data_IF_562013777343
#
_entry.id   IF_562013777343
#
_cell.length_a   1.000
_cell.length_b   1.000
_cell.length_c   1.000
_cell.angle_alpha   90.00
_cell.angle_beta   90.00
_cell.angle_gamma   90.00
#
_symmetry.space_group_name_H-M   'P 1'
#
loop_
_entity.id
_entity.type
_entity.pdbx_description
1 polymer ?
#
# COMPACT_ATOMS: atom_id res chain seq x y z
N UNK A 1 -15.13 2.74 5.75
CA UNK A 1 -14.76 3.58 5.09
C UNK A 1 -15.62 3.04 3.54
N UNK A 2 -15.58 4.34 2.63
CA UNK A 2 -15.65 3.78 1.46
C UNK A 2 -15.33 4.66 0.12
N UNK A 3 -15.63 4.37 -1.03
CA UNK A 3 -15.58 5.34 -2.20
C UNK A 3 -16.85 5.84 -3.10
N UNK A 4 -17.18 6.61 -3.42
CA UNK A 4 -18.44 6.93 -4.20
C UNK A 4 -18.67 8.24 -5.33
N UNK A 5 -19.78 7.83 -5.91
CA UNK A 5 -19.72 9.03 -7.31
C UNK A 5 -20.79 9.93 -7.04
N UNK A 6 -20.68 10.95 -6.84
CA UNK A 6 -21.94 11.72 -7.40
C UNK A 6 -22.36 12.49 -8.70
N UNK A 7 -23.59 12.45 -8.88
CA UNK A 7 -23.78 13.30 -10.60
C UNK A 7 -23.82 14.86 -9.81
N UNK A 8 -23.11 15.36 -10.78
CA UNK A 8 -22.26 16.73 -10.70
C UNK A 8 -23.79 17.83 -10.63
N UNK A 9 -24.40 17.00 -11.73
CA UNK A 9 -25.87 18.38 -11.67
C UNK A 9 -27.04 17.95 -10.57
N UNK A 10 -27.01 17.13 -10.09
CA UNK A 10 -27.93 16.53 -8.73
C UNK A 10 -27.77 16.67 -7.34
N UNK A 11 -25.75 16.21 -7.64
CA UNK A 11 -25.50 15.91 -6.03
C UNK A 11 -26.18 14.63 -5.33
N UNK A 12 -26.67 13.84 -6.41
CA UNK A 12 -27.32 12.26 -5.66
C UNK A 12 -25.95 11.69 -5.92
N UNK A 13 -26.13 10.35 -4.98
CA UNK A 13 -25.21 8.99 -5.41
C UNK A 13 -25.61 7.96 -6.37
N UNK A 14 -24.66 8.06 -7.27
CA UNK A 14 -24.78 7.27 -8.04
C UNK A 14 -23.99 5.89 -8.35
N UNK A 15 -22.84 5.69 -7.24
CA UNK A 15 -22.88 4.25 -6.90
C UNK A 15 -21.54 4.72 -5.26
N UNK A 16 -21.66 3.28 -4.79
CA UNK A 16 -20.48 3.01 -3.59
C UNK A 16 -19.81 2.33 -3.91
N UNK A 17 -18.51 2.27 -3.46
CA UNK A 17 -17.80 1.04 -3.04
C UNK A 17 -16.91 1.08 -1.30
N UNK A 18 -17.24 -0.35 -1.00
CA UNK A 18 -16.67 -0.41 0.45
C UNK A 18 -15.49 -0.60 0.08
N UNK A 19 -14.05 -0.12 0.86
CA UNK A 19 -13.22 -0.20 1.20
C UNK A 19 -12.72 -1.40 1.95
N UNK A 20 -13.39 -1.82 2.84
CA UNK A 20 -13.83 -3.21 4.10
C UNK A 20 -15.42 -3.84 3.56
N UNK A 21 -13.91 -5.22 3.06
CA UNK A 21 -15.28 -5.85 2.63
C UNK A 21 -16.12 -6.44 3.69
N UNK A 22 -17.41 -6.35 3.46
CA UNK A 22 -18.57 -6.77 4.09
C UNK A 22 -18.86 -8.55 4.52
N UNK A 23 -19.16 -8.91 5.25
CA UNK A 23 -19.46 -10.50 5.42
C UNK A 23 -19.92 -11.00 3.89
N UNK A 24 -20.67 -10.54 3.47
CA UNK A 24 -21.39 -11.30 2.66
C UNK A 24 -21.09 -11.46 0.55
N UNK A 25 -20.13 -10.28 1.19
CA UNK A 25 -19.35 -9.49 -0.31
C UNK A 25 -18.26 -10.12 -0.50
N UNK A 26 -17.94 -10.44 -1.52
CA UNK A 26 -16.26 -10.55 -1.93
C UNK A 26 -15.20 -9.88 -1.17
N UNK A 27 -14.73 -11.14 -1.04
CA UNK A 27 -13.53 -11.03 0.45
C UNK A 27 -13.97 -10.43 1.85
N UNK A 28 -15.35 -10.84 2.02
CA UNK A 28 -15.61 -10.90 3.41
C UNK A 28 -15.18 -12.06 4.27
N UNK A 29 -14.81 -13.22 3.72
CA UNK A 29 -14.16 -14.34 3.93
C UNK A 29 -12.71 -13.82 5.10
N UNK A 30 -12.03 -12.79 4.13
CA UNK A 30 -10.90 -12.21 4.27
C UNK A 30 -10.91 -11.72 5.49
N UNK A 31 -11.50 -11.44 6.84
CA UNK A 31 -11.43 -10.54 7.89
C UNK A 31 -11.47 -11.59 8.97
N UNK A 32 -11.38 -12.84 8.99
CA UNK A 32 -11.07 -14.20 9.91
C UNK A 32 -12.05 -13.95 10.85
N UNK A 33 -13.17 -14.05 9.83
CA UNK A 33 -14.93 -14.45 10.52
C UNK A 33 -15.26 -12.75 11.23
N UNK A 34 -14.48 -11.72 11.63
CA UNK A 34 -15.16 -10.79 12.62
C UNK A 34 -16.03 -10.15 11.62
N UNK A 35 -16.94 -9.84 12.53
CA UNK A 35 -18.29 -9.08 12.14
C UNK A 35 -17.94 -7.83 11.67
N UNK A 36 -18.63 -7.17 10.89
CA UNK A 36 -18.67 -5.93 10.31
C UNK A 36 -18.25 -4.72 11.01
N UNK A 37 -18.86 -4.63 12.59
CA UNK A 37 -18.60 -3.37 13.44
C UNK A 37 -17.21 -3.74 14.02
N UNK A 38 -16.57 -4.64 13.72
CA UNK A 38 -14.68 -5.09 14.58
C UNK A 38 -13.92 -5.04 13.75
N UNK A 39 -14.79 -4.90 12.17
CA UNK A 39 -13.75 -4.39 11.39
C UNK A 39 -13.16 -3.28 10.80
N UNK A 40 -11.56 -2.69 10.74
CA UNK A 40 -11.37 -1.15 10.90
C UNK A 40 -10.36 -1.38 9.50
N UNK A 41 -10.03 0.19 9.50
CA UNK A 41 -9.29 0.72 8.54
C UNK A 41 -9.61 1.00 7.08
N UNK A 42 -8.78 0.71 5.88
CA UNK A 42 -9.25 1.28 5.13
C UNK A 42 -9.46 2.57 4.21
N UNK A 43 -9.32 3.33 5.30
CA UNK A 43 -9.63 4.80 5.09
C UNK A 43 -8.66 5.36 3.66
N UNK A 44 -9.45 6.02 2.64
CA UNK A 44 -8.98 6.76 1.29
C UNK A 44 -8.84 7.92 2.01
N UNK A 45 -7.12 8.59 1.93
CA UNK A 45 -6.72 9.90 2.41
C UNK A 45 -5.85 10.61 1.57
N UNK A 46 -5.68 9.91 0.40
CA UNK A 46 -4.93 10.81 -1.15
C UNK A 46 -5.87 10.57 -2.34
N UNK A 47 -5.88 11.16 -3.03
CA UNK A 47 -7.40 11.29 -4.03
C UNK A 47 -6.83 9.89 -4.84
N UNK A 48 -7.80 9.58 -5.67
CA UNK A 48 -7.94 8.75 -6.95
C UNK A 48 -6.89 9.05 -8.18
N UNK A 49 -6.86 8.09 -8.93
CA UNK A 49 -6.25 8.39 -10.45
C UNK A 49 -7.12 8.13 -11.04
N UNK A 50 -7.24 8.65 -12.47
CA UNK A 50 -8.93 8.12 -13.00
C UNK A 50 -8.08 7.81 -14.92
N UNK A 51 -8.42 6.83 -15.33
CA UNK A 51 -7.86 6.28 -16.94
C UNK A 51 -9.24 6.68 -17.81
N UNK A 52 -8.68 7.63 -18.34
CA UNK A 52 -10.49 7.58 -19.75
C UNK A 52 -10.37 6.53 -20.47
N UNK A 53 -9.51 6.21 -21.07
CA UNK A 53 -9.08 5.55 -21.73
C UNK A 53 -10.07 3.67 -21.31
N UNK A 54 -9.31 3.56 -20.56
CA UNK A 54 -9.64 2.20 -19.87
C UNK A 54 -10.94 2.45 -18.92
N UNK A 55 -11.84 3.61 -18.46
CA UNK A 55 -12.67 3.80 -18.07
C UNK A 55 -12.88 3.44 -16.57
N UNK A 56 -11.56 3.37 -15.69
CA UNK A 56 -10.99 2.82 -14.49
C UNK A 56 -10.59 4.47 -13.43
N UNK A 57 -11.15 4.15 -12.10
CA UNK A 57 -10.55 4.86 -11.09
C UNK A 57 -10.14 4.07 -10.26
N UNK A 58 -8.53 4.65 -9.75
CA UNK A 58 -7.83 4.06 -8.90
C UNK A 58 -7.57 4.36 -7.30
N UNK A 59 -7.96 3.64 -6.23
CA UNK A 59 -7.54 3.97 -5.15
C UNK A 59 -6.81 3.40 -4.23
N UNK A 60 -6.58 4.07 -3.34
CA UNK A 60 -6.04 3.06 -2.02
C UNK A 60 -6.25 3.17 -0.41
N UNK A 61 -7.17 1.99 -0.62
CA UNK A 61 -7.20 1.87 1.29
C UNK A 61 -5.99 1.30 1.88
N UNK A 62 -5.96 2.62 3.28
CA UNK A 62 -5.19 2.13 4.17
C UNK A 62 -4.84 0.95 4.87
N UNK A 63 -4.10 0.65 5.49
CA UNK A 63 -4.13 -0.64 6.73
C UNK A 63 -5.43 -1.02 7.44
N UNK A 64 -5.19 -2.05 8.23
CA UNK A 64 -6.07 -2.78 9.39
C UNK A 64 -5.94 -1.83 10.44
N UNK A 65 -4.57 -1.25 10.47
CA UNK A 65 -3.68 -1.08 11.95
C UNK A 65 -4.32 -1.99 12.72
N UNK A 66 -3.53 -1.54 14.57
CA UNK A 66 -3.98 -2.90 15.39
C UNK A 66 -5.53 -3.92 15.14
N UNK A 67 -5.78 -4.18 14.40
CA UNK A 67 -6.72 -5.30 14.47
C UNK A 67 -5.99 -6.67 14.80
N UNK A 68 -6.32 -6.67 16.12
CA UNK A 68 -6.14 -7.82 17.40
C UNK A 68 -6.52 -8.97 17.22
N UNK A 69 -7.12 -9.66 16.50
CA UNK A 69 -8.26 -10.77 16.24
C UNK A 69 -7.87 -10.88 14.90
N UNK A 70 -7.44 -10.29 14.53
CA UNK A 70 -6.36 -10.99 13.18
C UNK A 70 -4.89 -11.62 12.95
N UNK A 71 -4.90 -11.56 14.66
CA UNK A 71 -3.36 -12.11 14.10
C UNK A 71 -3.23 -13.23 14.78
N UNK A 72 -4.35 -14.06 15.12
CA UNK A 72 -5.11 -15.31 15.67
C UNK A 72 -5.74 -16.09 14.44
N UNK A 73 -4.94 -17.60 13.11
CA UNK A 73 -5.91 -18.03 12.61
C UNK A 73 -7.27 -18.72 13.14
N UNK A 74 -8.03 -18.39 12.20
CA UNK A 74 -9.68 -18.88 12.05
C UNK A 74 -9.25 -20.75 11.97
N UNK A 75 -9.87 -21.32 12.86
CA UNK A 75 -10.22 -22.96 12.95
C UNK A 75 -10.65 -23.14 11.63
N UNK A 76 -11.88 -22.16 10.60
CA UNK A 76 -12.28 -22.89 9.45
C UNK A 76 -11.51 -22.27 8.54
N UNK A 77 -10.85 -22.96 8.12
CA UNK A 77 -9.36 -23.11 6.99
C UNK A 77 -10.08 -22.23 5.65
N UNK A 78 -11.41 -21.94 5.33
CA UNK A 78 -11.94 -20.95 4.13
C UNK A 78 -11.57 -19.79 4.77
N UNK A 79 -11.62 -19.21 5.93
CA UNK A 79 -11.41 -17.80 6.55
C UNK A 79 -10.16 -17.91 6.35
N UNK A 80 -9.80 -16.61 5.78
CA UNK A 80 -8.11 -15.88 5.81
C UNK A 80 -8.03 -14.16 6.56
N UNK A 81 -6.82 -13.74 7.06
CA UNK A 81 -6.79 -12.68 7.63
C UNK A 81 -5.90 -11.92 6.62
N UNK A 82 -6.58 -11.59 5.59
CA UNK A 82 -5.60 -10.44 4.66
C UNK A 82 -6.37 -9.13 4.93
N UNK A 83 -7.63 -9.55 4.91
CA UNK A 83 -8.34 -7.74 5.38
C UNK A 83 -8.72 -7.11 4.44
N UNK A 84 -9.44 -7.81 3.03
CA UNK A 84 -9.43 -7.02 1.92
C UNK A 84 -10.56 -5.41 1.90
N UNK A 85 -10.21 -4.59 1.65
CA UNK A 85 -9.02 -4.53 0.82
C UNK A 85 -8.68 -3.40 1.24
N UNK A 86 -8.10 -3.40 2.91
CA UNK A 86 -7.04 -2.72 2.92
C UNK A 86 -5.34 -2.99 2.58
N UNK A 87 -4.61 -1.69 2.49
CA UNK A 87 -3.18 -1.80 1.56
C UNK A 87 -3.86 -2.49 0.58
N UNK A 88 -4.76 -2.32 -0.57
CA UNK A 88 -4.92 -2.50 -2.02
C UNK A 88 -4.95 -1.32 -2.53
N UNK A 89 -4.45 -1.33 -4.28
CA UNK A 89 -4.89 -0.63 -5.27
C UNK A 89 -6.18 -1.51 -5.83
N UNK A 90 -7.53 -0.50 -5.60
CA UNK A 90 -8.46 -1.43 -5.86
C UNK A 90 -8.79 -0.23 -7.23
N UNK A 91 -9.34 -0.95 -8.06
CA UNK A 91 -9.53 -0.33 -9.79
C UNK A 91 -11.13 -0.55 -9.67
N UNK A 92 -12.09 0.42 -9.74
CA UNK A 92 -13.31 0.38 -10.23
C UNK A 92 -13.77 0.78 -11.70
N UNK A 93 -14.45 0.84 -12.49
CA UNK A 93 -15.53 1.41 -13.40
C UNK A 93 -16.39 2.49 -12.74
N UNK A 94 -15.63 3.71 -13.24
CA UNK A 94 -15.88 4.89 -12.90
C UNK A 94 -17.69 5.30 -13.17
N UNK A 95 -18.31 4.71 -14.41
CA UNK A 95 -19.06 4.97 -14.50
C UNK A 95 -20.52 3.86 -13.27
N UNK A 96 -19.75 2.92 -13.13
CA UNK A 96 -21.18 1.53 -11.94
C UNK A 96 -20.20 1.58 -11.06
N UNK A 97 -19.33 2.04 -10.09
CA UNK A 97 -18.06 1.56 -9.11
C UNK A 97 -17.90 0.31 -9.16
N UNK A 98 -18.46 -0.74 -9.63
CA UNK A 98 -17.71 -2.21 -9.91
C UNK A 98 -16.78 -2.52 -9.58
N UNK A 99 -16.23 -3.46 -9.16
CA UNK A 99 -14.73 -3.64 -8.88
C UNK A 99 -14.01 -4.43 -9.90
N UNK A 100 -13.09 -3.91 -10.47
CA UNK A 100 -12.74 -4.32 -11.71
C UNK A 100 -11.76 -5.37 -11.95
N UNK A 101 -10.98 -5.01 -10.73
CA UNK A 101 -9.77 -5.89 -10.12
C UNK A 101 -9.35 -5.04 -9.13
N UNK A 102 -8.29 -5.74 -7.86
CA UNK A 102 -7.46 -5.35 -6.96
C UNK A 102 -6.65 -5.97 -6.79
N UNK A 103 -5.40 -5.50 -6.07
CA UNK A 103 -3.94 -6.26 -5.39
C UNK A 103 -3.76 -5.31 -4.41
N UNK A 104 -3.36 -6.64 -3.67
CA UNK A 104 -2.96 -6.19 -2.24
C UNK A 104 -2.03 -6.37 -2.25
N UNK A 105 -0.97 -5.24 -1.89
CA UNK A 105 0.41 -4.48 -1.26
C UNK A 105 0.85 -5.74 -0.27
N UNK A 106 0.22 -5.48 0.52
CA UNK A 106 0.64 -6.08 2.01
C UNK A 106 -0.66 -6.55 2.41
N UNK A 107 -0.57 -7.75 2.91
CA UNK A 107 -1.79 -8.07 3.55
C UNK A 107 -1.51 -8.14 4.88
N UNK A 108 -3.15 -7.77 5.57
CA UNK A 108 -2.86 -7.81 7.34
C UNK A 108 -1.48 -7.05 8.38
N UNK A 109 -1.53 -5.79 7.97
CA UNK A 109 -0.58 -5.08 8.19
C UNK A 109 -1.11 -4.49 9.74
N UNK A 110 -0.29 -4.61 10.50
CA UNK A 110 -0.41 -4.34 12.02
C UNK A 110 0.43 -3.29 12.39
N UNK A 111 1.36 -2.79 11.74
CA UNK A 111 2.44 -1.35 12.07
C UNK A 111 2.39 -0.66 11.46
N UNK A 112 1.06 -0.20 10.43
CA UNK A 112 0.57 1.24 9.91
C UNK A 112 1.68 1.39 8.75
N UNK A 113 1.68 0.27 8.01
CA UNK A 113 2.84 0.59 7.04
C UNK A 113 2.20 0.94 5.51
N UNK A 114 1.35 1.78 5.59
CA UNK A 114 0.55 2.09 4.50
C UNK A 114 0.85 1.86 3.03
N UNK A 115 -0.32 1.93 2.43
CA UNK A 115 -0.05 1.74 0.48
C UNK A 115 -1.12 2.40 0.01
N UNK A 116 -1.67 3.70 0.97
CA UNK A 116 -2.58 4.49 0.60
C UNK A 116 -2.22 6.23 -0.22
N UNK A 117 -1.32 5.64 -1.20
CA UNK A 117 -0.43 6.86 -1.77
C UNK A 117 -0.98 7.16 -3.29
N UNK A 118 -0.35 7.93 -3.80
CA UNK A 118 -0.89 8.22 -5.31
C UNK A 118 -0.78 6.78 -6.19
N UNK A 119 -1.24 6.70 -7.11
CA UNK A 119 -1.54 6.03 -7.98
C UNK A 119 -0.80 6.81 -9.54
N UNK A 120 -0.07 6.87 -9.98
CA UNK A 120 0.82 7.31 -10.67
C UNK A 120 0.11 5.94 -11.99
N UNK A 121 -0.63 7.13 -13.01
CA UNK A 121 -0.84 6.13 -14.34
C UNK A 121 -0.11 6.79 -15.28
N UNK A 122 0.89 5.62 -15.84
CA UNK A 122 1.89 5.73 -17.31
C UNK A 122 2.37 4.68 -18.19
N UNK A 123 2.93 4.94 -19.36
CA UNK A 123 3.22 4.48 -20.38
C UNK A 123 4.45 4.05 -20.13
N UNK A 124 5.05 2.33 -20.42
CA UNK A 124 6.20 1.94 -19.60
C UNK A 124 6.08 0.91 -20.74
N UNK A 125 7.33 0.82 -20.99
CA UNK A 125 8.05 -0.26 -21.51
C UNK A 125 9.09 -1.39 -21.02
N UNK A 126 8.55 -2.56 -21.10
CA UNK A 126 8.68 -3.17 -19.74
C UNK A 126 8.97 -5.01 -20.87
N UNK A 127 10.29 -5.15 -20.57
CA UNK A 127 10.47 -6.37 -21.77
C UNK A 127 10.20 -6.27 -22.69
N UNK A 128 10.80 -4.74 -23.52
CA UNK A 128 10.00 -5.07 -24.43
C UNK A 128 8.79 -4.65 -25.20
N UNK A 129 7.80 -4.79 -24.51
CA UNK A 129 6.01 -4.16 -24.39
C UNK A 129 6.11 -2.92 -23.73
N UNK A 130 5.21 -1.90 -24.56
CA UNK A 130 4.34 -0.83 -23.93
C UNK A 130 3.47 -1.17 -23.18
N UNK A 131 3.27 -1.11 -22.17
CA UNK A 131 2.28 -0.88 -20.85
C UNK A 131 1.81 -0.36 -20.09
N UNK A 132 0.37 0.18 -20.03
CA UNK A 132 0.20 1.23 -19.30
C UNK A 132 -0.16 0.59 -18.07
N UNK A 133 0.53 1.37 -17.11
CA UNK A 133 1.08 0.99 -15.65
C UNK A 133 0.50 1.91 -14.45
N UNK A 134 0.01 1.52 -13.78
CA UNK A 134 -0.47 1.87 -12.09
C UNK A 134 0.78 1.58 -11.68
N UNK A 135 1.55 2.87 -11.27
CA UNK A 135 2.69 3.06 -10.50
C UNK A 135 2.35 3.88 -8.88
N UNK A 136 3.10 2.75 -7.59
CA UNK A 136 2.55 3.20 -6.14
C UNK A 136 3.49 2.54 -5.73
N UNK A 137 3.95 3.43 -4.20
CA UNK A 137 5.33 3.18 -3.13
C UNK A 137 4.11 3.00 -1.80
N UNK A 138 4.34 2.59 -0.87
CA UNK A 138 3.80 2.62 0.54
C UNK A 138 5.23 2.87 1.26
N UNK A 139 4.40 3.07 2.81
CA UNK A 139 5.86 3.51 3.56
C UNK A 139 7.06 2.74 3.60
N UNK A 140 7.23 1.51 3.41
CA UNK A 140 7.96 0.67 2.87
C UNK A 140 9.07 0.94 2.14
N UNK A 141 8.89 2.39 1.32
CA UNK A 141 9.84 2.34 0.29
C UNK A 141 9.69 1.23 -0.82
N UNK A 142 9.02 0.46 -0.78
CA UNK A 142 8.78 -0.46 -2.06
C UNK A 142 7.70 0.08 -2.61
N UNK A 143 8.32 -0.02 -3.87
CA UNK A 143 7.37 0.54 -5.30
C UNK A 143 6.89 -0.36 -6.18
N UNK A 144 5.83 -0.85 -6.75
CA UNK A 144 5.21 -1.67 -7.68
C UNK A 144 4.68 -0.89 -8.67
N UNK A 145 4.52 -1.90 -9.89
CA UNK A 145 3.99 -1.68 -11.01
C UNK A 145 2.93 -2.49 -11.36
N UNK A 146 1.75 -2.56 -11.76
CA UNK A 146 0.83 -3.03 -12.31
C UNK A 146 0.04 -2.40 -13.05
N UNK A 147 -0.15 -4.14 -14.33
CA UNK A 147 -0.91 -3.47 -15.11
C UNK A 147 -2.45 -2.91 -15.17
N UNK A 148 -2.61 -1.90 -15.64
CA UNK A 148 -3.76 -0.82 -15.40
C UNK A 148 -5.09 -1.48 -15.70
N UNK A 149 -4.92 -2.01 -16.39
CA UNK A 149 -6.59 -2.63 -17.30
C UNK A 149 -6.70 -3.76 -16.38
N UNK A 150 -5.51 -4.81 -15.54
CA UNK A 150 -5.70 -6.15 -15.43
C UNK A 150 -5.47 -6.32 -13.79
N UNK A 151 -4.71 -5.06 -13.23
CA UNK A 151 -3.84 -5.44 -11.80
C UNK A 151 -2.94 -6.50 -11.89
N UNK A 152 -2.41 -6.92 -12.95
CA UNK A 152 -1.05 -8.07 -12.83
C UNK A 152 0.09 -7.44 -12.51
N UNK A 153 0.63 -8.27 -11.64
CA UNK A 153 2.30 -7.29 -11.26
C UNK A 153 3.01 -7.50 -11.82
N UNK A 154 3.77 -6.23 -12.52
CA UNK A 154 4.58 -5.79 -13.20
C UNK A 154 6.23 -6.45 -12.57
N UNK A 155 6.00 -5.32 -12.00
CA UNK A 155 7.48 -5.51 -11.52
C UNK A 155 7.24 -4.81 -9.85
N UNK A 156 8.87 -5.25 -9.25
CA UNK A 156 8.74 -3.69 -7.87
C UNK A 156 10.30 -3.61 -7.65
N UNK A 157 10.59 -2.54 -7.28
CA UNK A 157 12.02 -1.97 -6.46
C UNK A 157 12.22 -1.70 -5.36
N UNK A 158 12.86 -1.97 -4.23
CA UNK A 158 13.17 -1.43 -3.13
C UNK A 158 13.99 -0.68 -2.97
N UNK A 159 13.88 0.27 -2.20
CA UNK A 159 14.73 1.48 -1.84
C UNK A 159 15.75 0.82 -1.09
N UNK A 160 15.72 -0.04 -0.30
CA UNK A 160 16.62 -0.66 0.96
C UNK A 160 16.51 0.39 1.99
N UNK A 161 15.19 0.97 2.23
CA UNK A 161 14.87 2.03 3.49
C UNK A 161 14.04 0.79 4.29
N UNK A 162 13.97 -0.62 4.40
CA UNK A 162 13.29 -0.95 5.36
C UNK A 162 14.12 -2.49 6.04
N UNK A 163 13.29 -2.96 6.53
CA UNK A 163 13.48 -4.27 7.14
C UNK A 163 12.16 -5.18 7.52
N UNK A 164 11.09 -4.81 7.03
CA UNK A 164 9.96 -5.38 7.50
C UNK A 164 9.58 -6.68 6.60
N UNK A 165 9.83 -6.71 5.09
CA UNK A 165 9.80 -7.35 4.08
C UNK A 165 11.50 -7.81 3.37
N UNK A 166 11.31 -9.34 3.74
CA UNK A 166 12.76 -9.80 3.54
C UNK A 166 12.70 -10.94 1.81
N UNK A 167 11.40 -10.58 1.38
CA UNK A 167 11.50 -11.01 0.06
C UNK A 167 10.21 -10.89 -0.58
N UNK A 168 10.67 -10.33 -2.02
CA UNK A 168 9.11 -10.19 -2.65
C UNK A 168 9.51 -10.82 -4.45
N UNK A 169 7.97 -12.05 -4.07
CA UNK A 169 8.28 -12.97 -5.17
C UNK A 169 7.96 -11.95 -6.38
N UNK A 170 8.76 -12.19 -7.34
CA UNK A 170 9.17 -11.68 -9.23
C UNK A 170 8.69 -12.30 -9.80
N UNK A 171 7.18 -12.72 -9.30
CA UNK A 171 6.24 -13.02 -10.17
C UNK A 171 5.15 -12.76 -10.47
N UNK A 172 4.64 -12.21 -8.91
CA UNK A 172 3.75 -12.35 -8.26
C UNK A 172 3.35 -10.62 -7.34
N UNK A 173 5.07 -10.31 -7.02
CA UNK A 173 4.59 -9.12 -5.89
C UNK A 173 4.56 -9.46 -4.58
N UNK A 174 4.24 -11.12 -4.19
CA UNK A 174 4.21 -11.58 -3.00
C UNK A 174 5.59 -11.32 -2.26
N UNK A 175 4.87 -10.22 -0.82
CA UNK A 175 5.75 -10.34 0.02
C UNK A 175 5.93 -11.18 1.46
N UNK A 176 7.55 -11.54 1.60
CA UNK A 176 7.54 -12.43 2.82
C UNK A 176 8.11 -11.41 4.12
N UNK A 177 7.01 -11.24 5.35
CA UNK A 177 7.45 -10.48 6.03
C UNK A 177 8.41 -11.15 7.30
N UNK A 178 9.80 -10.22 7.62
CA UNK A 178 10.53 -10.68 8.30
C UNK A 178 9.43 -10.76 10.18
N UNK A 179 9.74 -12.11 10.41
CA UNK A 179 9.81 -12.39 11.90
C UNK A 179 9.31 -11.74 13.17
N UNK A 180 11.03 -10.46 12.90
CA UNK A 180 11.30 -9.66 13.94
C UNK A 180 9.87 -8.63 13.46
N UNK A 181 9.15 -8.43 12.49
CA UNK A 181 7.69 -7.57 12.14
C UNK A 181 6.54 -7.92 12.44
N UNK A 182 6.35 -8.86 13.03
CA UNK A 182 5.11 -9.89 13.38
C UNK A 182 4.42 -9.25 14.94
N UNK A 183 3.99 -8.89 15.25
CA UNK A 183 3.88 -8.50 16.60
C UNK A 183 3.51 -9.74 17.06
N UNK A 184 3.43 -10.33 18.81
CA UNK A 184 2.81 -11.22 19.77
C UNK A 184 1.23 -10.91 19.58
N UNK A 185 1.04 -12.19 19.88
CA UNK A 185 -0.60 -12.64 19.89
C UNK A 185 -1.46 -11.31 20.50
N UNK A 186 -0.57 -11.22 21.79
CA UNK A 186 -1.22 -10.42 23.13
C UNK A 186 -0.47 -8.91 23.30
N UNK A 187 0.06 -8.47 22.55
CA UNK A 187 1.14 -7.40 22.09
C UNK A 187 0.12 -6.35 21.37
N UNK A 188 0.03 -5.28 22.40
CA UNK A 188 -0.56 -3.92 22.16
C UNK A 188 0.33 -3.34 21.24
N UNK A 189 -0.56 -2.99 20.06
CA UNK A 189 0.78 -2.09 18.67
C UNK A 189 0.20 -0.74 19.21
N UNK A 190 1.35 0.12 19.70
CA UNK A 190 1.53 1.55 19.57
C UNK A 190 2.68 1.57 18.57
N UNK A 191 2.51 3.03 18.00
CA UNK A 191 3.55 3.95 16.76
C UNK A 191 4.70 3.27 17.70
N UNK A 192 5.18 3.04 19.17
CA UNK A 192 6.61 2.90 19.71
C UNK A 192 6.48 1.03 20.03
N UNK A 193 5.68 0.18 19.69
CA UNK A 193 5.77 -0.92 19.90
C UNK A 193 6.90 -1.96 19.74
N UNK A 194 7.09 -1.44 18.44
CA UNK A 194 8.00 -2.28 17.49
C UNK A 194 9.36 -2.08 17.57
N UNK A 195 10.54 -1.86 18.37
CA UNK A 195 11.73 -1.38 18.43
C UNK A 195 12.53 -1.87 17.11
N UNK A 196 13.70 -1.60 16.72
CA UNK A 196 14.46 -1.76 15.78
C UNK A 196 13.87 -1.75 14.34
N UNK A 197 12.75 -1.35 14.29
CA UNK A 197 11.45 -1.47 12.67
C UNK A 197 12.03 -0.47 12.02
N UNK A 198 12.58 -0.35 10.70
CA UNK A 198 12.70 0.29 9.70
C UNK A 198 11.79 0.21 8.17
N UNK A 199 11.44 1.83 8.34
CA UNK A 199 10.80 2.53 8.52
C UNK A 199 10.21 2.64 10.24
N UNK A 200 10.19 3.94 10.47
CA UNK A 200 9.09 3.97 11.73
C UNK A 200 7.81 4.04 11.25
N UNK A 201 6.73 3.71 11.96
CA UNK A 201 5.37 4.30 11.59
C UNK A 201 4.92 4.95 10.54
N UNK A 202 6.25 6.34 10.59
CA UNK A 202 6.05 7.55 9.76
C UNK A 202 6.31 7.07 8.19
N UNK A 203 7.30 6.00 8.16
CA UNK A 203 7.36 5.17 6.64
C UNK A 203 8.61 6.26 6.64
N UNK A 204 9.33 5.12 5.40
CA UNK A 204 10.42 6.30 4.40
C UNK A 204 9.91 7.11 3.77
N UNK A 205 8.21 6.73 2.96
CA UNK A 205 7.63 7.77 2.61
C UNK A 205 6.32 7.67 3.26
N UNK A 206 5.46 9.13 3.19
CA UNK A 206 4.20 9.47 3.87
C UNK A 206 3.82 9.82 2.58
N UNK A 207 3.00 11.44 2.70
CA UNK A 207 2.49 11.99 1.56
C UNK A 207 3.05 13.16 0.73
N UNK A 208 4.15 12.74 1.09
CA UNK A 208 5.24 13.72 0.00
C UNK A 208 4.96 12.70 -1.53
N UNK A 209 4.04 13.23 -2.37
CA UNK A 209 4.12 13.02 -3.70
C UNK A 209 5.07 13.08 -4.52
N UNK A 210 5.87 12.16 -4.90
CA UNK A 210 6.33 11.57 -6.39
C UNK A 210 6.46 12.08 -7.90
N UNK A 211 7.28 12.84 -8.38
CA UNK A 211 6.63 13.64 -9.56
C UNK A 211 7.74 12.42 -10.72
N UNK A 212 6.95 12.22 -12.09
CA UNK A 212 7.78 11.64 -12.83
C UNK A 212 8.02 12.14 -14.04
N UNK A 213 9.10 12.23 -14.86
CA UNK A 213 9.52 12.68 -15.87
C UNK A 213 8.69 11.87 -17.43
N UNK A 214 8.20 11.73 -18.29
CA UNK A 214 7.82 10.67 -19.13
C UNK A 214 9.24 10.46 -20.32
N UNK A 215 9.48 11.81 -20.47
CA UNK A 215 11.06 11.36 -21.87
C UNK A 215 12.23 11.40 -21.17
N UNK A 216 12.42 10.92 -19.65
CA UNK A 216 13.74 10.46 -18.69
C UNK A 216 13.13 9.23 -18.37
N UNK A 217 12.09 8.94 -18.11
CA UNK A 217 11.28 7.85 -17.64
C UNK A 217 11.73 7.75 -15.81
N UNK A 218 11.95 8.68 -15.33
CA UNK A 218 12.93 8.88 -14.09
C UNK A 218 11.45 9.28 -13.06
N UNK A 219 11.53 8.35 -12.45
CA UNK A 219 10.23 8.50 -11.00
C UNK A 219 11.17 9.38 -9.70
N UNK A 220 10.86 10.32 -9.77
CA UNK A 220 12.12 11.36 -8.12
C UNK A 220 11.12 10.96 -6.99
N UNK A 221 11.27 10.75 -5.98
CA UNK A 221 10.73 9.74 -4.99
C UNK A 221 11.55 10.60 -3.57
N UNK A 222 10.68 11.87 -2.65
CA UNK A 222 11.67 11.95 -1.57
C UNK A 222 11.24 11.37 -0.43
N UNK A 223 12.47 11.32 -0.28
CA UNK A 223 12.55 9.53 1.27
C UNK A 223 12.49 10.05 2.68
N UNK A 224 12.50 9.58 3.63
CA UNK A 224 13.08 10.27 5.11
C UNK A 224 13.53 8.59 5.49
N UNK A 225 15.16 8.84 5.94
CA UNK A 225 15.71 7.91 6.38
C UNK A 225 15.40 7.40 8.18
N UNK A 226 14.21 6.68 8.75
CA UNK A 226 13.52 6.85 9.81
C UNK A 226 13.91 5.71 10.57
N UNK A 227 13.91 4.93 11.76
CA UNK A 227 13.84 3.84 11.89
C UNK A 227 13.42 3.95 13.73
N UNK A 228 12.50 3.18 14.65
CA UNK A 228 12.08 3.18 15.91
C UNK A 228 13.77 2.67 16.50
N UNK A 229 13.98 3.56 17.89
CA UNK A 229 15.05 3.23 18.47
C UNK A 229 14.68 2.11 19.49
N UNK A 230 15.38 0.61 19.84
CA UNK A 230 14.80 -0.07 20.65
C UNK A 230 14.94 0.13 22.07
N UNK A 231 15.40 1.08 22.98
CA UNK A 231 15.44 1.94 23.99
C UNK A 231 14.86 2.63 24.23
N UNK A 232 14.49 3.85 23.54
CA UNK A 232 13.60 4.41 23.67
C UNK A 232 12.39 5.13 23.45
N UNK A 233 11.77 4.91 22.27
CA UNK A 233 11.20 5.17 21.28
C UNK A 233 11.32 6.22 20.66
N UNK A 234 12.55 6.33 20.59
CA UNK A 234 12.92 7.52 19.55
C UNK A 234 13.66 7.36 18.08
N UNK A 235 13.29 8.28 17.19
CA UNK A 235 13.48 8.24 16.11
C UNK A 235 15.04 8.22 15.40
N UNK A 236 15.58 7.56 15.00
CA UNK A 236 17.12 7.54 14.80
C UNK A 236 17.34 7.28 12.89
N UNK A 237 17.92 7.37 12.48
CA UNK A 237 18.19 7.60 11.21
C UNK A 237 19.30 6.13 11.36
N UNK A 238 18.96 5.61 9.79
CA UNK A 238 19.25 3.82 9.84
C UNK A 238 20.87 3.89 8.57
N UNK A 239 20.86 4.75 7.85
CA UNK A 239 21.97 5.46 7.21
C UNK A 239 22.73 6.69 7.53
N UNK A 240 23.18 6.56 9.43
CA UNK A 240 23.79 7.89 9.47
C UNK A 240 25.43 8.35 8.55
N UNK A 241 25.67 7.45 7.97
CA UNK A 241 27.21 7.69 7.24
C UNK A 241 26.93 8.18 5.82
N UNK A 242 26.10 7.50 5.46
CA UNK A 242 25.81 7.91 4.39
C UNK A 242 25.22 9.63 3.94
N UNK A 243 24.82 10.37 4.92
CA UNK A 243 24.58 11.48 5.52
C UNK A 243 25.91 12.65 5.90
N UNK A 244 26.83 12.95 4.97
CA UNK A 244 27.30 13.68 5.87
C UNK A 244 26.83 15.20 6.40
N UNK A 245 25.75 15.37 6.30
CA UNK A 245 24.94 16.49 6.09
C UNK A 245 24.18 16.47 7.47
N UNK A 246 23.71 15.16 8.49
CA UNK A 246 22.50 15.39 9.40
C UNK A 246 21.45 15.10 8.91
N UNK A 247 21.35 15.48 7.74
CA UNK A 247 19.71 15.37 7.25
C UNK A 247 19.19 13.95 6.71
N UNK A 248 17.84 13.96 7.39
CA UNK A 248 16.70 12.72 7.22
C UNK A 248 16.19 12.61 6.15
N UNK A 249 16.17 13.71 5.45
CA UNK A 249 15.74 14.11 3.74
C UNK A 249 16.23 13.74 2.93
N UNK A 250 16.07 12.84 1.45
CA UNK A 250 16.93 12.22 0.80
C UNK A 250 15.99 12.76 -0.42
N UNK A 251 16.01 12.65 -1.98
CA UNK A 251 15.00 12.40 -3.21
C UNK A 251 15.91 11.48 -3.59
N UNK A 252 15.27 10.20 -4.50
CA UNK A 252 16.17 9.15 -4.72
C UNK A 252 15.57 9.46 -6.36
N UNK A 253 16.25 9.17 -7.33
CA UNK A 253 15.85 8.86 -9.04
C UNK A 253 15.88 7.43 -9.29
N UNK A 254 14.67 6.91 -9.86
CA UNK A 254 14.87 5.76 -10.43
C UNK A 254 14.39 5.84 -11.35
N UNK A 255 14.76 5.27 -12.54
CA UNK A 255 14.69 4.55 -13.98
C UNK A 255 13.38 3.43 -13.83
N UNK A 256 12.36 3.87 -14.51
CA UNK A 256 11.14 2.82 -14.27
C UNK A 256 11.44 1.57 -15.75
N UNK A 257 12.47 1.77 -16.49
CA UNK A 257 12.32 0.78 -17.53
C UNK A 257 13.63 0.12 -17.38
N UNK A 258 14.66 0.90 -16.10
CA UNK A 258 16.43 0.01 -16.59
C UNK A 258 16.89 -0.81 -15.06
N UNK A 259 15.58 0.23 -13.90
CA UNK A 259 15.66 0.35 -12.62
C UNK A 259 16.97 0.77 -11.83
#
# INVERSE_FOLDING_TARGET
DFIFALDMDTGEEVWRFYTIARPDEPGGHTWNGLPLEERNGGSIWIPGSFDADLNLVYFGPAPTYDTNPLRTPHSDPTMTRDALYTNSTVALDADTGELAWHYQHISNDQLDHDWAFERQIMDLRINGVNRKAVVTGGKLAIFEALDAATGEYLFSFDLDMQNVVTEIDTRTGRKTISPAAIPELDQVITQYSMPGICPDWLGARNMQSTAYNPNTKMLYIPISDTCLDDDSGKRWQKYPDDSTTGTWGIIKAVNLETH
#
